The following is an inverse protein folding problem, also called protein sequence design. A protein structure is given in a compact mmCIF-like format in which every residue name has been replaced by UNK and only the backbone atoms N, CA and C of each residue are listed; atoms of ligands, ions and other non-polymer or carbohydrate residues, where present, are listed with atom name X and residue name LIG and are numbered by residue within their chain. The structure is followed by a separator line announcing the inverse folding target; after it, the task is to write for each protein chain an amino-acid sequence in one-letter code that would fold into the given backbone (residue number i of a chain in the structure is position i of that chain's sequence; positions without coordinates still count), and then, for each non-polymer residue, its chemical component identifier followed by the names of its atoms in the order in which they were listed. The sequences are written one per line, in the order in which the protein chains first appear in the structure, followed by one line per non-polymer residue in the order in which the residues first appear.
data_IF_235494950355
#
_entry.id   IF_235494950355
#
_cell.length_a   1.000
_cell.length_b   1.000
_cell.length_c   1.000
_cell.angle_alpha   90.00
_cell.angle_beta   90.00
_cell.angle_gamma   90.00
#
_symmetry.space_group_name_H-M   'P 1'
#
loop_
_entity.id
_entity.type
_entity.pdbx_description
1 polymer ?
#
# COMPACT_ATOMS: atom_id res chain seq x y z
N UNK A 1 0.48 2.92 13.71
CA UNK A 1 1.27 2.58 12.85
C UNK A 1 1.55 2.97 11.53
N UNK A 2 1.22 2.94 10.51
CA UNK A 2 1.53 3.10 9.23
C UNK A 2 2.13 4.31 8.35
N UNK A 3 1.32 5.25 9.21
CA UNK A 3 1.43 6.81 8.75
C UNK A 3 2.24 7.09 9.78
N UNK A 4 2.38 6.36 11.14
CA UNK A 4 3.16 6.87 12.11
C UNK A 4 4.83 6.77 11.64
N UNK A 5 5.04 5.27 10.93
CA UNK A 5 6.40 4.80 11.03
C UNK A 5 6.62 5.73 9.52
N UNK A 6 6.38 6.48 8.93
CA UNK A 6 6.24 7.02 7.45
C UNK A 6 6.16 6.09 6.27
N UNK A 7 5.53 4.55 6.50
CA UNK A 7 6.02 4.35 5.41
C UNK A 7 5.53 4.40 4.06
N UNK A 8 5.85 4.46 3.16
CA UNK A 8 5.17 4.50 1.69
C UNK A 8 4.69 3.33 1.07
N UNK A 9 4.86 2.23 1.13
CA UNK A 9 4.34 0.75 0.85
C UNK A 9 4.17 0.02 1.98
N UNK A 10 2.68 -0.17 1.57
CA UNK A 10 2.27 -1.75 2.00
C UNK A 10 2.16 -2.78 1.47
N UNK A 11 2.80 -3.69 1.85
CA UNK A 11 2.97 -5.24 0.93
C UNK A 11 2.61 -6.27 1.74
N UNK A 12 1.81 -7.05 0.70
CA UNK A 12 1.03 -8.42 1.05
C UNK A 12 1.72 -9.52 0.15
N UNK A 13 1.00 -10.48 0.03
CA UNK A 13 1.32 -11.73 -0.40
C UNK A 13 -0.29 -12.32 -1.04
N UNK A 14 -1.16 -11.32 -0.15
CA UNK A 14 -2.21 -12.02 -0.63
C UNK A 14 -3.03 -10.48 -1.46
N UNK A 15 -3.34 -10.97 -2.66
CA UNK A 15 -4.42 -9.77 -3.36
C UNK A 15 -5.48 -9.15 -2.55
N UNK A 16 -6.23 -10.26 -2.00
CA UNK A 16 -7.33 -10.02 -1.59
C UNK A 16 -7.35 -8.96 -0.37
N UNK A 17 -6.33 -9.24 0.46
CA UNK A 17 -5.89 -7.92 1.61
C UNK A 17 -5.63 -6.59 1.25
N UNK A 18 -4.55 -6.44 -0.02
CA UNK A 18 -4.31 -5.29 -0.82
C UNK A 18 -5.91 -4.57 -0.81
N UNK A 19 -6.46 -5.07 -1.85
CA UNK A 19 -7.59 -4.68 -2.03
C UNK A 19 -8.81 -4.38 -1.12
N UNK A 20 -8.80 -5.23 0.25
CA UNK A 20 -9.72 -4.74 1.07
C UNK A 20 -9.20 -3.48 1.55
N UNK A 21 -7.60 -3.19 1.82
CA UNK A 21 -6.95 -2.00 2.33
C UNK A 21 -6.90 -0.45 1.50
N UNK A 22 -6.89 -1.09 0.09
CA UNK A 22 -6.84 -0.05 -0.78
C UNK A 22 -8.38 0.58 -0.73
N UNK A 23 -9.46 -0.26 -1.01
CA UNK A 23 -11.11 0.11 -1.20
C UNK A 23 -11.05 1.08 0.30
N UNK A 24 -10.71 0.35 1.47
CA UNK A 24 -11.00 1.06 2.99
C UNK A 24 -10.05 2.58 2.61
N UNK A 25 -8.85 2.54 2.68
CA UNK A 25 -8.29 3.75 2.32
C UNK A 25 -8.87 4.89 1.66
N UNK A 26 -9.02 4.35 0.31
CA UNK A 26 -9.73 5.19 -0.95
C UNK A 26 -11.14 5.84 -0.27
N UNK A 27 -12.45 5.13 0.31
CA UNK A 27 -13.16 5.83 1.11
C UNK A 27 -12.93 6.73 2.54
N UNK A 28 -12.04 6.24 2.89
CA UNK A 28 -11.76 7.19 4.65
C UNK A 28 -11.18 8.36 3.95
N UNK A 29 -10.71 8.68 2.21
CA UNK A 29 -10.15 9.82 1.98
C UNK A 29 -8.73 9.88 2.89
N UNK A 30 -8.17 9.05 3.30
CA UNK A 30 -6.96 9.32 4.52
C UNK A 30 -5.50 9.49 3.90
N UNK A 31 -5.82 9.41 2.87
CA UNK A 31 -4.85 9.30 2.00
C UNK A 31 -4.88 10.93 1.33
N UNK A 32 -4.17 12.08 2.00
CA UNK A 32 -4.15 13.22 1.58
C UNK A 32 -3.18 13.71 0.59
N UNK A 33 -3.28 14.15 -0.13
CA UNK A 33 -2.05 14.57 -1.29
C UNK A 33 -0.52 14.62 -1.35
N UNK A 34 -0.50 15.01 0.04
CA UNK A 34 0.87 14.86 0.50
C UNK A 34 1.79 13.13 0.55
N UNK A 35 0.85 12.34 0.63
CA UNK A 35 1.15 10.94 1.48
C UNK A 35 0.69 10.14 0.55
N UNK A 36 0.18 9.53 -0.66
CA UNK A 36 -0.17 8.33 -0.75
C UNK A 36 0.76 7.46 -1.07
N UNK A 37 0.05 6.39 0.70
CA UNK A 37 0.51 5.01 0.61
C UNK A 37 0.05 4.41 -0.54
N UNK A 38 0.80 3.43 -0.67
CA UNK A 38 0.51 2.21 -2.35
C UNK A 38 0.64 1.57 -1.24
N UNK A 39 0.05 0.29 -2.40
CA UNK A 39 -0.76 -1.21 -2.14
C UNK A 39 -0.23 -1.59 -2.56
N UNK A 40 0.74 -2.87 -2.83
CA UNK A 40 1.18 -3.45 -3.59
C UNK A 40 1.41 -5.26 -3.32
N UNK A 41 1.60 -6.00 -4.35
CA UNK A 41 1.97 -6.90 -4.35
C UNK A 41 3.08 -7.66 -3.85
N UNK A 42 3.46 -8.53 -3.10
CA UNK A 42 5.30 -9.24 -3.02
C UNK A 42 5.32 -9.41 -4.45
N UNK A 43 4.31 -10.25 -5.26
CA UNK A 43 5.10 -10.41 -6.75
C UNK A 43 5.57 -9.30 -7.51
N UNK A 44 4.38 -8.33 -7.45
CA UNK A 44 4.78 -7.08 -8.16
C UNK A 44 6.72 -6.63 -7.99
N UNK A 45 7.03 -6.18 -6.40
CA UNK A 45 7.76 -5.98 -5.79
C UNK A 45 8.94 -7.10 -6.15
N UNK A 46 8.97 -8.08 -6.53
CA UNK A 46 9.89 -9.14 -6.61
C UNK A 46 10.03 -9.06 -8.62
N UNK A 47 9.08 -8.74 -8.86
CA UNK A 47 9.06 -8.76 -10.54
C UNK A 47 9.74 -7.21 -10.93
N UNK A 48 9.69 -5.91 -10.38
CA UNK A 48 9.95 -4.68 -10.93
C UNK A 48 12.01 -4.84 -11.12
N UNK A 49 12.39 -5.82 -9.80
CA UNK A 49 13.39 -5.59 -9.15
C UNK A 49 13.85 -4.95 -8.70
N UNK A 50 14.76 -5.13 -7.63
CA UNK A 50 15.18 -4.26 -6.27
C UNK A 50 16.40 -3.85 -6.98
N UNK A 51 16.74 -2.95 -7.78
CA UNK A 51 18.16 -2.28 -7.76
C UNK A 51 18.52 -1.83 -6.35
#
# INVERSE_FOLDING_TARGET
NALATKAEYIISSDSSCILHLESYAKKQKSLSSDKQLKFVHIAEVLAEGWE
#
